data_IF_555678394091
#
_entry.id   IF_555678394091
#
_cell.length_a   1.000
_cell.length_b   1.000
_cell.length_c   1.000
_cell.angle_alpha   90.00
_cell.angle_beta   90.00
_cell.angle_gamma   90.00
#
_symmetry.space_group_name_H-M   'P 1'
#
loop_
_entity.id
_entity.type
_entity.pdbx_description
1 polymer ?
#
# COMPACT_ATOMS: atom_id res chain seq x y z
N UNK A 1 -5.53 22.83 -1.89
CA UNK A 1 -4.08 22.39 -3.04
C UNK A 1 -3.67 23.44 -3.64
N UNK A 2 -2.00 23.42 -3.29
CA UNK A 2 -1.56 24.54 -4.19
C UNK A 2 -0.91 24.08 -5.02
N UNK A 3 -1.35 23.82 -6.08
CA UNK A 3 -1.17 23.78 -7.44
C UNK A 3 -0.47 22.56 -8.08
N UNK A 4 0.11 21.41 -6.75
CA UNK A 4 0.36 20.22 -7.28
C UNK A 4 -0.31 19.36 -8.05
N UNK A 5 0.12 18.91 -9.36
CA UNK A 5 -0.31 17.78 -10.12
C UNK A 5 -0.59 16.12 -9.41
N UNK A 6 -1.30 15.76 -9.88
CA UNK A 6 -1.11 14.95 -9.18
C UNK A 6 -1.86 13.09 -10.12
N UNK A 7 -1.00 12.68 -10.36
CA UNK A 7 -1.80 11.41 -11.14
C UNK A 7 -1.99 9.95 -10.16
N UNK A 8 -3.10 9.53 -9.82
CA UNK A 8 -3.52 8.64 -9.47
C UNK A 8 -3.44 7.21 -9.86
N UNK A 9 -2.97 6.62 -9.54
CA UNK A 9 -3.18 4.62 -10.11
C UNK A 9 -4.03 4.16 -8.52
N UNK A 10 -5.09 3.25 -9.02
CA UNK A 10 -5.81 3.01 -8.12
C UNK A 10 -5.87 1.61 -8.33
N UNK A 11 -5.48 0.60 -8.08
CA UNK A 11 -5.47 -0.88 -7.84
C UNK A 11 -6.33 -1.62 -6.95
N UNK A 12 -7.49 -2.46 -7.73
CA UNK A 12 -7.89 -3.37 -6.68
C UNK A 12 -8.09 -4.66 -7.53
N UNK A 13 -8.93 -6.05 -6.65
CA UNK A 13 -8.69 -6.97 -7.13
C UNK A 13 -10.12 -7.44 -8.26
N UNK A 14 -11.08 -6.84 -7.88
CA UNK A 14 -11.92 -6.90 -9.03
C UNK A 14 -12.88 -5.61 -9.07
N UNK A 15 -14.25 -5.25 -9.50
CA UNK A 15 -14.79 -4.28 -9.49
C UNK A 15 -15.39 -3.91 -8.69
N UNK A 16 -15.99 -5.38 -7.60
CA UNK A 16 -16.47 -5.09 -6.03
C UNK A 16 -15.68 -4.54 -5.10
N UNK A 17 -14.55 -4.54 -5.47
CA UNK A 17 -13.98 -4.04 -4.59
C UNK A 17 -13.46 -2.25 -5.06
N UNK A 18 -14.04 -1.99 -5.33
CA UNK A 18 -13.88 -0.58 -6.29
C UNK A 18 -14.50 0.57 -5.50
N UNK A 19 -13.71 1.40 -4.48
CA UNK A 19 -14.24 2.78 -4.18
C UNK A 19 -13.46 3.85 -4.12
N UNK A 20 -14.72 5.04 -3.67
CA UNK A 20 -13.67 6.47 -3.54
C UNK A 20 -13.22 6.66 -5.13
N UNK A 21 -14.23 6.46 -6.83
CA UNK A 21 -13.43 6.75 -7.26
C UNK A 21 -13.79 7.97 -7.89
N UNK A 22 -14.62 8.38 -7.13
CA UNK A 22 -15.36 10.06 -7.80
C UNK A 22 -14.22 10.62 -6.77
N UNK A 23 -13.84 10.63 -5.99
CA UNK A 23 -12.97 11.48 -4.57
C UNK A 23 -11.83 11.40 -5.55
N UNK A 24 -11.19 10.50 -5.90
CA UNK A 24 -9.93 10.33 -6.39
C UNK A 24 -10.10 11.27 -7.98
N UNK A 25 -10.73 10.82 -8.78
CA UNK A 25 -11.26 11.25 -10.32
C UNK A 25 -11.34 13.28 -9.62
N UNK A 26 -11.78 14.00 -8.81
CA UNK A 26 -11.72 15.18 -7.99
C UNK A 26 -10.58 15.70 -7.61
N UNK A 27 -9.61 14.72 -7.21
CA UNK A 27 -8.83 15.43 -6.90
C UNK A 27 -7.15 15.06 -7.22
N UNK A 28 -7.49 14.47 -8.55
CA UNK A 28 -6.51 14.14 -9.44
C UNK A 28 -6.37 14.36 -10.74
N UNK A 29 -5.03 14.76 -11.54
CA UNK A 29 -4.99 15.40 -12.43
C UNK A 29 -5.61 14.26 -13.61
N UNK A 30 -4.87 13.21 -13.80
CA UNK A 30 -5.35 11.82 -13.98
C UNK A 30 -5.28 10.93 -13.21
N UNK A 31 -6.85 10.08 -13.09
CA UNK A 31 -6.72 8.90 -13.09
C UNK A 31 -6.91 7.34 -13.60
N UNK A 32 -6.10 6.20 -12.91
CA UNK A 32 -5.98 4.90 -13.73
C UNK A 32 -6.37 4.28 -12.52
N UNK A 33 -7.33 3.57 -12.85
CA UNK A 33 -7.88 2.40 -12.17
C UNK A 33 -7.64 0.85 -12.63
N UNK A 34 -7.18 -0.02 -12.02
CA UNK A 34 -6.69 -0.60 -12.83
C UNK A 34 -7.34 -1.95 -11.89
N UNK A 35 -7.60 -3.43 -12.18
CA UNK A 35 -8.35 -4.46 -11.78
C UNK A 35 -7.74 -5.46 -11.85
N UNK A 36 -6.73 -6.67 -10.88
CA UNK A 36 -6.21 -7.47 -11.41
C UNK A 36 -7.01 -8.62 -12.14
N UNK A 37 -8.23 -9.00 -12.06
CA UNK A 37 -9.27 -9.46 -12.70
C UNK A 37 -9.47 -9.09 -14.31
N UNK A 38 -9.60 -7.77 -14.48
CA UNK A 38 -9.94 -7.42 -15.46
C UNK A 38 -11.39 -6.71 -15.40
N UNK A 39 -12.26 -7.22 -15.03
CA UNK A 39 -13.83 -6.71 -14.44
C UNK A 39 -13.97 -5.28 -14.15
N UNK A 40 -13.27 -4.25 -14.32
CA UNK A 40 -13.28 -3.26 -14.28
C UNK A 40 -12.03 -2.07 -15.06
N UNK A 41 -12.59 -1.47 -16.04
CA UNK A 41 -11.29 -0.45 -16.42
C UNK A 41 -10.07 -1.22 -17.04
N UNK A 42 -9.28 -1.41 -16.34
CA UNK A 42 -8.15 -1.89 -17.23
C UNK A 42 -7.99 -2.55 -16.26
N UNK A 43 -7.35 -4.23 -17.25
CA UNK A 43 -6.69 -5.20 -16.36
C UNK A 43 -5.02 -5.11 -16.16
N UNK A 44 -4.77 -4.59 -15.20
CA UNK A 44 -3.34 -4.61 -14.91
C UNK A 44 -2.99 -4.35 -13.46
N UNK A 45 -1.75 -4.95 -13.13
CA UNK A 45 -1.34 -4.28 -11.68
C UNK A 45 -0.55 -2.93 -11.86
N UNK A 46 -1.18 -2.27 -10.28
CA UNK A 46 -0.48 -0.78 -10.48
C UNK A 46 0.90 -0.58 -10.69
N UNK A 47 1.89 -1.40 -10.25
CA UNK A 47 3.56 -1.88 -10.99
C UNK A 47 3.25 -1.59 -12.21
N UNK A 48 2.36 -2.39 -12.91
CA UNK A 48 2.74 -2.56 -14.73
C UNK A 48 1.99 -1.01 -14.82
N UNK A 49 1.13 -0.37 -14.34
CA UNK A 49 0.54 0.73 -14.71
C UNK A 49 1.73 1.94 -14.86
N UNK A 50 2.36 1.87 -13.67
CA UNK A 50 3.28 2.48 -13.41
C UNK A 50 4.70 2.85 -14.37
N UNK A 51 4.93 1.60 -14.95
CA UNK A 51 5.64 1.37 -15.68
C UNK A 51 5.78 1.51 -17.10
N UNK A 52 4.54 1.56 -17.40
CA UNK A 52 3.80 1.92 -18.44
C UNK A 52 4.24 3.57 -18.67
N UNK A 53 3.44 4.12 -17.94
CA UNK A 53 3.31 5.50 -17.74
C UNK A 53 4.99 6.35 -17.46
N UNK A 54 5.63 5.66 -16.78
CA UNK A 54 7.23 6.13 -17.03
C UNK A 54 7.90 5.61 -18.62
N UNK A 55 8.00 4.66 -19.11
CA UNK A 55 7.82 4.36 -20.62
C UNK A 55 7.09 5.32 -21.33
N UNK A 56 5.75 5.69 -21.03
CA UNK A 56 5.03 6.77 -22.07
C UNK A 56 5.93 8.21 -22.20
N UNK A 57 7.20 8.99 -21.19
CA UNK A 57 7.61 9.67 -20.56
C UNK A 57 7.60 9.81 -19.95
N UNK A 58 6.34 10.10 -18.93
CA UNK A 58 5.73 10.90 -18.07
C UNK A 58 6.84 11.13 -16.93
N UNK A 59 7.15 12.25 -16.11
CA UNK A 59 7.98 12.48 -15.41
C UNK A 59 7.40 12.96 -13.91
N UNK A 60 7.67 12.21 -12.91
CA UNK A 60 7.39 12.30 -11.18
C UNK A 60 8.47 13.05 -10.72
N UNK A 61 8.26 13.93 -9.43
CA UNK A 61 8.93 14.27 -8.78
C UNK A 61 9.72 13.37 -7.46
N UNK A 62 8.16 12.67 -7.40
CA UNK A 62 8.44 11.93 -6.27
C UNK A 62 7.03 11.01 -6.43
N UNK A 63 6.96 9.70 -6.04
CA UNK A 63 5.95 8.87 -6.13
C UNK A 63 5.73 8.09 -4.61
N UNK A 64 4.52 8.01 -4.51
CA UNK A 64 3.73 7.75 -2.77
C UNK A 64 3.54 6.49 -3.42
N UNK A 65 3.80 5.26 -2.21
CA UNK A 65 3.15 4.12 -2.29
C UNK A 65 2.09 4.02 -0.85
N UNK A 66 0.95 3.41 -1.15
CA UNK A 66 0.32 3.08 -0.25
C UNK A 66 -0.51 1.60 -0.81
N UNK A 67 -0.44 1.05 0.47
CA UNK A 67 -1.00 -0.57 0.39
C UNK A 67 -0.18 -2.21 0.65
N UNK A 68 -0.51 -2.95 0.20
CA UNK A 68 -0.30 -4.26 0.47
C UNK A 68 1.28 -4.11 0.87
N UNK A 69 2.73 -4.59 2.04
CA UNK A 69 3.77 -4.14 1.59
C UNK A 69 4.53 -4.98 0.18
N UNK A 70 4.25 -6.00 -0.39
CA UNK A 70 4.82 -6.43 -1.49
C UNK A 70 4.70 -5.63 -2.62
N UNK A 71 3.59 -4.98 -2.62
CA UNK A 71 3.18 -4.03 -3.91
C UNK A 71 3.98 -2.48 -3.75
N UNK A 72 4.04 -2.02 -2.46
CA UNK A 72 5.01 -0.88 -1.84
C UNK A 72 6.28 -1.37 -2.24
N UNK A 73 6.98 -2.36 -1.79
CA UNK A 73 8.46 -2.83 -2.19
C UNK A 73 8.63 -2.49 -3.91
N UNK A 74 7.63 -3.15 -4.80
CA UNK A 74 7.93 -2.79 -6.26
C UNK A 74 7.82 -2.05 -6.65
N UNK A 75 6.86 -0.69 -5.81
CA UNK A 75 6.31 0.61 -6.42
C UNK A 75 7.58 1.50 -6.10
N UNK A 76 8.45 0.92 -5.10
CA UNK A 76 9.49 1.72 -4.45
C UNK A 76 10.96 1.62 -5.37
N UNK A 77 11.03 0.56 -5.73
CA UNK A 77 12.11 -0.17 -6.55
C UNK A 77 12.24 0.32 -7.86
N UNK A 78 11.05 0.43 -8.77
CA UNK A 78 10.94 0.88 -9.98
C UNK A 78 11.37 2.11 -9.84
N UNK A 79 10.36 3.15 -8.79
CA UNK A 79 11.13 4.73 -8.64
C UNK A 79 12.38 4.88 -8.06
N UNK A 80 12.97 3.50 -7.52
CA UNK A 80 14.69 4.12 -7.51
C UNK A 80 15.22 3.76 -8.96
N UNK A 81 14.81 2.52 -9.62
CA UNK A 81 15.57 2.29 -10.93
C UNK A 81 14.94 3.52 -12.19
N UNK A 82 14.18 4.59 -11.50
CA UNK A 82 13.78 5.30 -12.47
C UNK A 82 14.38 7.02 -11.75
N UNK A 83 15.37 7.31 -10.70
CA UNK A 83 15.91 7.92 -10.34
C UNK A 83 14.79 8.81 -9.31
N UNK A 84 13.44 7.92 -9.13
CA UNK A 84 12.68 9.16 -8.61
C UNK A 84 12.26 8.57 -7.15
N UNK A 85 12.22 9.93 -6.12
CA UNK A 85 12.22 9.89 -4.63
C UNK A 85 10.54 9.14 -4.97
N UNK A 86 10.80 8.15 -3.82
CA UNK A 86 9.58 7.58 -2.99
C UNK A 86 9.47 7.60 -1.84
N UNK A 87 7.54 7.68 -1.81
CA UNK A 87 7.22 7.58 -0.15
C UNK A 87 6.86 6.67 -0.06
N UNK A 88 6.93 5.66 1.14
CA UNK A 88 6.08 4.54 1.50
C UNK A 88 5.03 4.62 2.77
N UNK A 89 3.93 4.39 2.55
CA UNK A 89 2.90 4.60 3.83
C UNK A 89 2.61 3.36 4.54
N UNK A 90 3.70 2.77 5.36
CA UNK A 90 3.96 1.64 5.83
C UNK A 90 2.79 1.10 6.86
N UNK A 91 2.02 0.05 6.93
CA UNK A 91 1.78 -0.55 7.80
C UNK A 91 2.33 -1.80 8.28
N UNK A 92 1.98 -1.98 9.67
CA UNK A 92 2.70 -2.51 10.72
C UNK A 92 1.30 -3.18 11.40
N UNK A 93 1.57 -4.27 12.46
CA UNK A 93 0.75 -4.14 13.80
C UNK A 93 0.64 -3.70 14.38
N UNK A 94 -0.62 -2.42 14.84
CA UNK A 94 -0.50 -1.52 15.62
C UNK A 94 -1.37 -1.93 17.13
N UNK A 95 -0.02 -1.61 18.13
CA UNK A 95 -1.17 -2.71 19.22
C UNK A 95 -1.42 -1.41 20.00
N UNK A 96 -0.98 -0.39 20.69
CA UNK A 96 -0.95 0.35 21.67
C UNK A 96 -0.71 2.02 20.75
N UNK A 97 0.45 1.89 19.93
CA UNK A 97 0.23 3.42 19.14
C UNK A 97 0.94 4.20 19.51
N UNK A 98 1.65 4.19 20.87
CA UNK A 98 2.48 5.30 21.88
C UNK A 98 4.24 5.16 21.20
N UNK A 99 4.39 3.95 20.57
CA UNK A 99 5.83 3.92 20.47
C UNK A 99 6.43 3.12 21.85
N UNK A 100 5.99 2.53 22.72
CA UNK A 100 6.06 1.84 24.07
C UNK A 100 5.91 0.01 23.62
N UNK A 101 4.95 -0.23 23.40
CA UNK A 101 5.46 -2.02 22.71
C UNK A 101 5.83 -2.37 21.90
N UNK A 102 6.64 -1.56 20.73
CA UNK A 102 7.70 -2.45 20.05
C UNK A 102 6.88 -2.72 18.66
N UNK A 103 5.41 -3.40 18.34
CA UNK A 103 4.78 -4.05 18.02
C UNK A 103 4.56 -3.31 16.40
N UNK A 104 4.59 -2.33 16.35
CA UNK A 104 4.88 -1.57 14.79
C UNK A 104 6.48 -1.21 14.55
N UNK A 105 7.57 -2.10 14.95
CA UNK A 105 8.98 -2.27 14.60
C UNK A 105 9.03 -2.31 13.19
N UNK A 106 9.59 -1.34 12.65
CA UNK A 106 10.21 -1.38 11.06
C UNK A 106 11.66 -1.29 11.35
N UNK A 107 12.87 -1.57 9.92
CA UNK A 107 13.75 -1.11 10.14
C UNK A 107 14.08 0.14 8.66
N UNK A 108 14.62 1.20 9.09
CA UNK A 108 14.98 2.25 7.99
C UNK A 108 16.06 2.40 8.02
N UNK A 109 17.08 2.32 6.91
CA UNK A 109 18.11 3.22 6.95
C UNK A 109 19.25 2.26 7.95
N UNK A 110 18.51 0.89 8.15
CA UNK A 110 19.43 0.19 9.34
C UNK A 110 19.30 0.03 10.64
N UNK A 111 18.34 1.48 10.90
CA UNK A 111 18.22 1.89 11.94
C UNK A 111 16.16 1.10 12.65
N UNK A 112 15.97 1.39 13.80
CA UNK A 112 14.85 0.84 14.02
C UNK A 112 14.41 1.93 14.84
N UNK A 113 12.52 1.67 13.83
CA UNK A 113 11.94 3.13 13.98
C UNK A 113 10.76 2.08 14.21
N UNK A 114 9.49 3.61 15.17
CA UNK A 114 8.21 2.77 15.03
C UNK A 114 7.45 3.44 14.17
N UNK A 115 6.03 2.49 13.39
CA UNK A 115 5.40 3.33 12.08
C UNK A 115 4.21 3.96 12.96
N UNK A 116 4.11 3.94 14.26
CA UNK A 116 2.89 5.02 14.83
C UNK A 116 3.32 6.14 15.35
N UNK A 117 4.64 6.47 15.69
CA UNK A 117 5.40 7.61 16.06
C UNK A 117 6.47 8.54 15.29
N UNK A 118 7.24 7.56 14.65
CA UNK A 118 8.25 7.51 13.50
C UNK A 118 7.73 7.67 12.42
N UNK A 119 6.59 7.53 11.81
CA UNK A 119 5.80 7.37 10.60
C UNK A 119 4.58 8.00 10.33
N UNK A 120 3.29 7.48 9.90
CA UNK A 120 3.57 6.50 8.70
C UNK A 120 4.51 6.37 7.61
N UNK A 121 4.95 8.03 6.87
CA UNK A 121 5.57 7.99 5.96
C UNK A 121 6.60 7.80 5.94
N UNK A 122 7.21 6.99 5.30
CA UNK A 122 8.79 6.44 5.32
C UNK A 122 9.51 6.82 3.59
N UNK A 123 11.16 7.23 3.74
CA UNK A 123 11.31 6.36 2.08
C UNK A 123 11.87 5.27 2.12
N UNK A 124 11.13 5.17 0.85
CA UNK A 124 10.68 3.93 0.30
C UNK A 124 11.96 3.12 -0.12
N UNK A 125 13.24 4.47 -0.05
CA UNK A 125 14.62 3.40 -0.70
C UNK A 125 14.92 3.14 0.81
N UNK A 126 14.81 3.56 1.42
CA UNK A 126 15.59 2.73 2.97
C UNK A 126 14.78 1.92 3.93
N UNK A 127 13.42 1.49 3.32
CA UNK A 127 12.82 0.23 4.01
C UNK A 127 13.47 -0.67 4.08
N UNK A 128 13.82 -1.53 4.99
CA UNK A 128 13.98 -3.18 5.09
C UNK A 128 12.89 -3.82 4.45
N UNK A 129 12.50 -3.98 3.38
CA UNK A 129 11.38 -4.75 3.23
C UNK A 129 11.27 -6.26 3.41
N UNK A 130 12.27 -6.55 3.47
CA UNK A 130 12.14 -8.05 3.81
C UNK A 130 11.85 -8.39 5.06
N UNK A 131 12.28 -7.84 5.92
CA UNK A 131 12.20 -7.61 7.90
C UNK A 131 10.38 -7.19 7.59
N UNK A 132 10.31 -5.91 7.22
CA UNK A 132 8.71 -5.62 7.26
C UNK A 132 7.30 -6.85 6.77
N UNK A 133 7.91 -7.48 5.39
CA UNK A 133 7.12 -8.66 5.07
C UNK A 133 7.42 -10.05 6.13
N UNK A 134 8.17 -10.14 6.30
CA UNK A 134 8.37 -11.08 7.24
C UNK A 134 7.65 -10.90 8.59
N UNK A 135 7.59 -9.70 9.01
CA UNK A 135 7.32 -9.49 10.50
C UNK A 135 5.16 -9.22 10.68
N UNK A 136 5.01 -8.77 9.30
CA UNK A 136 3.76 -8.99 8.94
C UNK A 136 3.10 -10.43 8.75
N UNK A 137 3.92 -11.61 8.09
CA UNK A 137 3.23 -12.95 8.13
C UNK A 137 3.29 -13.61 9.51
N UNK A 138 3.56 -12.92 11.01
CA UNK A 138 4.11 -13.57 12.03
C UNK A 138 2.72 -14.21 12.61
N UNK A 139 1.59 -13.69 12.10
CA UNK A 139 0.23 -14.10 13.14
C UNK A 139 -0.47 -14.56 11.70
N UNK A 140 -0.46 -14.76 10.58
CA UNK A 140 -1.18 -14.82 9.60
C UNK A 140 -1.86 -16.57 9.63
N UNK A 141 -1.23 -17.50 10.51
CA UNK A 141 -1.71 -18.62 10.67
C UNK A 141 -3.41 -18.46 11.58
N UNK A 142 -3.03 -17.69 12.77
CA UNK A 142 -4.03 -17.25 13.81
C UNK A 142 -4.78 -16.53 12.76
N UNK A 143 -4.70 -15.77 12.30
CA UNK A 143 -5.73 -15.05 11.20
C UNK A 143 -6.59 -15.66 10.57
N UNK A 144 -5.60 -16.56 10.04
CA UNK A 144 -6.84 -17.50 9.12
C UNK A 144 -7.24 -18.11 9.02
N UNK A 145 -7.20 -19.08 11.50
CA UNK A 145 -8.27 -19.29 11.89
C UNK A 145 -9.13 -18.58 12.42
N UNK A 146 -9.17 -17.17 12.68
CA UNK A 146 -10.09 -16.16 13.33
C UNK A 146 -10.82 -15.96 12.47
N UNK A 147 -10.57 -15.69 11.40
CA UNK A 147 -11.32 -15.57 9.79
C UNK A 147 -12.61 -16.63 9.52
N UNK A 148 -12.19 -17.88 10.13
CA UNK A 148 -13.07 -19.21 10.03
C UNK A 148 -13.74 -19.53 11.08
N UNK A 149 -13.50 -18.76 12.09
CA UNK A 149 -14.34 -18.14 13.01
C UNK A 149 -16.03 -17.83 13.35
N UNK A 150 -17.13 -18.56 13.65
CA UNK A 150 -18.37 -17.90 13.45
C UNK A 150 -18.51 -17.02 14.67
N UNK A 151 -18.52 -15.61 14.61
CA UNK A 151 -18.63 -14.88 15.80
C UNK A 151 -19.70 -14.96 16.57
N UNK A 152 -20.36 -15.89 17.32
CA UNK A 152 -21.68 -15.84 18.36
C UNK A 152 -22.29 -14.16 18.19
N UNK A 153 -21.04 -13.26 18.22
CA UNK A 153 -21.89 -11.62 19.00
C UNK A 153 -22.46 -11.08 17.93
N UNK A 154 -22.12 -11.27 16.49
CA UNK A 154 -22.59 -10.82 14.97
C UNK A 154 -23.37 -12.06 14.75
N UNK A 155 -23.98 -12.62 14.90
CA UNK A 155 -25.30 -13.73 14.64
C UNK A 155 -25.08 -14.84 13.69
N UNK A 156 -23.43 -14.98 13.24
CA UNK A 156 -23.21 -15.87 12.57
C UNK A 156 -22.67 -15.02 10.91
N UNK A 157 -22.36 -13.83 11.06
CA UNK A 157 -22.20 -13.06 9.39
C UNK A 157 -20.42 -13.73 9.09
N UNK A 158 -20.56 -14.62 8.27
CA UNK A 158 -19.46 -14.65 7.53
C UNK A 158 -18.63 -13.53 7.15
N UNK A 159 -17.94 -12.53 7.26
CA UNK A 159 -16.77 -11.75 6.70
C UNK A 159 -16.66 -12.61 5.91
N UNK A 160 -17.07 -12.54 4.37
CA UNK A 160 -16.17 -13.14 2.57
C UNK A 160 -15.35 -12.18 2.72
N UNK A 161 -14.47 -12.52 2.00
CA UNK A 161 -13.81 -11.28 1.77
C UNK A 161 -13.81 -11.13 0.09
#
# INVERSE_FOLDING_TARGET
TEGIKVDTIAGFKSRDFVILEKEFNETSENLYIVTDDGSYKEKAFTTDKLKQLLADGNKYDEIIAVGPPIMMKLVCGIAQEAGIRSVASLTAYMIDGTGMCGGCRVIIGGESRFVCVDGPEFDGSQVDWDDLIMRNGFYREEEAEERSHICRLTGGVRYND
#
